data_IF_519974648500
#
_entry.id   IF_519974648500
#
_cell.length_a   1.000
_cell.length_b   1.000
_cell.length_c   1.000
_cell.angle_alpha   90.00
_cell.angle_beta   90.00
_cell.angle_gamma   90.00
#
_symmetry.space_group_name_H-M   'P 1'
#
loop_
_entity.id
_entity.type
_entity.pdbx_description
1 polymer ?
#
# COMPACT_ATOMS: atom_id res chain seq x y z
N UNK A 1 -35.39 11.92 -13.08
CA UNK A 1 -34.73 13.27 -13.83
C UNK A 1 -33.58 13.13 -14.86
N UNK A 2 -33.51 12.72 -15.90
CA UNK A 2 -32.87 12.25 -16.90
C UNK A 2 -33.02 12.92 -18.03
N UNK A 3 -34.01 13.63 -18.23
CA UNK A 3 -34.49 14.33 -19.75
C UNK A 3 -33.72 15.42 -19.91
N UNK A 4 -32.88 16.35 -18.90
CA UNK A 4 -32.31 17.62 -19.19
C UNK A 4 -30.79 17.72 -19.58
N UNK A 5 -30.30 18.15 -20.35
CA UNK A 5 -28.92 18.16 -21.07
C UNK A 5 -28.36 18.12 -19.46
N UNK A 6 -27.56 17.96 -18.73
CA UNK A 6 -26.63 17.69 -17.43
C UNK A 6 -26.39 16.90 -17.00
N UNK A 7 -25.48 16.98 -16.22
CA UNK A 7 -24.86 15.74 -15.16
C UNK A 7 -26.36 15.50 -14.31
N UNK A 8 -25.82 14.29 -14.41
CA UNK A 8 -27.02 13.05 -13.63
C UNK A 8 -27.11 13.41 -11.50
N UNK A 9 -27.67 12.27 -11.06
CA UNK A 9 -27.56 12.38 -9.53
C UNK A 9 -26.26 12.28 -9.02
N UNK A 10 -25.69 12.94 -8.50
CA UNK A 10 -24.52 13.05 -7.62
C UNK A 10 -23.95 11.90 -7.15
N UNK A 11 -22.98 11.32 -7.26
CA UNK A 11 -22.10 10.20 -6.86
C UNK A 11 -22.14 9.79 -4.81
N UNK A 12 -22.89 9.06 -4.45
CA UNK A 12 -23.40 9.05 -2.68
C UNK A 12 -24.37 9.09 -2.54
N UNK A 13 -25.34 10.00 -3.70
CA UNK A 13 -26.74 10.20 -3.46
C UNK A 13 -27.50 8.99 -3.07
N UNK A 14 -28.40 8.62 -2.32
CA UNK A 14 -29.34 7.55 -2.29
C UNK A 14 -30.51 7.62 -2.08
N UNK A 15 -30.84 8.23 -3.00
CA UNK A 15 -32.46 8.60 -2.94
C UNK A 15 -33.14 9.59 -2.04
N UNK A 16 -32.75 10.18 -1.16
CA UNK A 16 -32.85 10.87 0.01
C UNK A 16 -33.10 10.30 1.74
N UNK A 17 -32.20 9.11 1.36
CA UNK A 17 -31.44 8.27 2.50
C UNK A 17 -30.33 8.96 2.71
N UNK A 18 -29.88 8.71 4.08
CA UNK A 18 -28.66 9.44 4.73
C UNK A 18 -27.46 8.96 4.14
N UNK A 19 -26.31 9.05 3.21
CA UNK A 19 -25.40 8.37 2.03
C UNK A 19 -24.39 7.66 2.95
N UNK A 20 -24.08 6.28 2.61
CA UNK A 20 -23.81 5.05 3.63
C UNK A 20 -22.07 5.99 4.23
N UNK A 21 -21.79 6.74 4.12
CA UNK A 21 -20.28 7.40 4.59
C UNK A 21 -20.68 8.16 5.63
N UNK A 22 -22.13 8.54 5.83
CA UNK A 22 -22.78 9.63 7.12
C UNK A 22 -23.36 8.63 8.36
N UNK A 23 -23.48 7.21 7.68
CA UNK A 23 -24.59 6.60 8.31
C UNK A 23 -22.82 5.57 9.12
N UNK A 24 -21.69 5.30 8.75
CA UNK A 24 -20.64 4.86 9.20
C UNK A 24 -19.99 6.41 10.24
N UNK A 25 -19.02 5.39 11.48
CA UNK A 25 -18.80 5.88 12.08
C UNK A 25 -17.14 6.63 11.59
N UNK A 26 -17.10 7.52 12.07
CA UNK A 26 -15.13 7.89 12.08
C UNK A 26 -15.04 7.58 12.87
N UNK A 27 -13.68 6.34 12.28
CA UNK A 27 -12.91 5.66 13.29
C UNK A 27 -11.55 5.86 12.86
N UNK A 28 -10.27 5.96 14.46
CA UNK A 28 -9.34 6.09 14.28
C UNK A 28 -8.68 7.67 13.90
N UNK A 29 -7.46 7.69 13.58
CA UNK A 29 -6.20 8.84 13.73
C UNK A 29 -5.16 8.41 12.26
N UNK A 30 -4.61 9.28 11.41
CA UNK A 30 -3.63 9.07 11.16
C UNK A 30 -2.25 9.51 11.74
N UNK A 31 -1.53 8.62 11.87
CA UNK A 31 0.00 8.39 12.64
C UNK A 31 0.82 8.77 11.74
N UNK A 32 1.31 10.26 11.28
CA UNK A 32 2.10 11.43 10.94
C UNK A 32 4.06 10.41 10.79
N UNK A 33 4.72 9.65 12.20
CA UNK A 33 5.62 9.58 12.46
C UNK A 33 5.53 8.05 12.29
N UNK A 34 4.45 7.51 12.09
CA UNK A 34 4.27 5.70 11.71
C UNK A 34 5.48 5.35 10.50
N UNK A 35 6.55 4.78 11.22
CA UNK A 35 7.89 4.53 10.28
C UNK A 35 6.91 3.36 9.38
N UNK A 36 7.79 3.35 7.99
CA UNK A 36 7.39 2.38 6.78
C UNK A 36 8.34 1.53 6.17
N UNK A 37 8.81 0.24 6.45
CA UNK A 37 9.84 -0.41 6.05
C UNK A 37 9.29 -1.11 4.52
N UNK A 38 10.43 -1.01 3.83
CA UNK A 38 10.57 -1.87 2.68
C UNK A 38 10.66 -3.11 2.91
N UNK A 39 9.21 -4.42 3.23
CA UNK A 39 9.51 -5.93 3.17
C UNK A 39 10.13 -6.82 2.23
N UNK A 40 11.40 -7.51 2.35
CA UNK A 40 11.61 -8.58 1.45
C UNK A 40 11.51 -9.79 2.30
N UNK A 41 11.17 -10.99 1.59
CA UNK A 41 10.84 -12.24 1.66
C UNK A 41 12.08 -13.34 1.90
N UNK A 42 12.29 -14.19 2.48
CA UNK A 42 13.57 -14.87 2.23
C UNK A 42 14.00 -15.41 0.72
N UNK A 43 12.86 -15.86 0.61
CA UNK A 43 13.04 -16.55 -1.30
C UNK A 43 13.30 -15.28 -1.89
N UNK A 44 13.11 -14.31 -2.13
CA UNK A 44 13.75 -13.30 -2.76
C UNK A 44 15.28 -13.20 -2.96
N UNK A 45 15.32 -13.51 -1.56
CA UNK A 45 17.37 -13.90 -1.46
C UNK A 45 17.96 -14.87 -2.45
N UNK A 46 17.14 -15.36 -2.46
CA UNK A 46 17.97 -17.15 -3.19
C UNK A 46 17.81 -16.51 -4.93
N UNK A 47 17.95 -15.35 -5.03
CA UNK A 47 18.32 -15.02 -6.06
C UNK A 47 20.34 -14.33 -6.15
N UNK A 48 20.38 -14.09 -4.89
CA UNK A 48 22.01 -14.05 -4.89
C UNK A 48 22.80 -15.34 -4.50
N UNK A 49 23.75 -15.31 -4.95
CA UNK A 49 24.69 -16.77 -4.44
C UNK A 49 24.68 -16.44 -3.13
N UNK A 50 25.26 -18.17 -2.90
CA UNK A 50 25.31 -18.41 -1.75
C UNK A 50 26.92 -17.82 -1.06
N UNK A 51 26.83 -16.86 0.10
CA UNK A 51 27.51 -16.08 0.43
C UNK A 51 27.97 -15.01 0.29
N UNK A 52 26.92 -14.22 -0.77
CA UNK A 52 26.47 -13.02 -1.21
C UNK A 52 26.38 -11.97 -0.08
N UNK A 53 27.06 -10.65 0.10
CA UNK A 53 26.92 -9.70 0.86
C UNK A 53 25.77 -8.74 0.33
N UNK A 54 24.54 -8.71 1.14
CA UNK A 54 23.31 -8.55 0.63
C UNK A 54 22.94 -7.39 1.25
N UNK A 55 23.58 -6.02 0.47
CA UNK A 55 23.62 -4.47 0.87
C UNK A 55 21.80 -3.71 0.08
N UNK A 56 21.76 -2.97 0.94
CA UNK A 56 20.49 -2.28 -0.11
C UNK A 56 20.86 -1.77 -0.98
N UNK A 57 21.72 -1.59 -0.96
CA UNK A 57 21.97 -1.26 -2.77
C UNK A 57 21.91 -1.92 -4.01
N UNK A 58 22.65 -3.23 -3.42
CA UNK A 58 22.33 -4.76 -4.23
C UNK A 58 20.79 -5.25 -4.48
N UNK A 59 19.85 -4.85 -3.26
CA UNK A 59 18.41 -5.06 -3.04
C UNK A 59 17.77 -4.69 -4.58
N UNK A 60 18.44 -3.15 -4.76
CA UNK A 60 17.68 -2.16 -5.83
C UNK A 60 18.36 -2.73 -6.78
N UNK A 61 19.69 -2.82 -7.47
CA UNK A 61 20.16 -3.32 -8.40
C UNK A 61 19.55 -4.73 -8.99
N UNK A 62 19.34 -5.24 -7.76
CA UNK A 62 18.58 -6.93 -8.34
C UNK A 62 16.94 -6.21 -8.66
N UNK A 63 16.50 -5.02 -8.37
CA UNK A 63 15.44 -4.82 -8.64
C UNK A 63 14.30 -5.73 -7.76
N UNK A 64 14.60 -5.59 -6.25
CA UNK A 64 14.09 -6.66 -5.80
C UNK A 64 13.23 -4.98 -4.57
N UNK A 65 14.18 -4.26 -4.49
CA UNK A 65 13.64 -3.35 -4.03
C UNK A 65 14.16 -1.54 -4.77
N UNK A 66 12.49 -0.79 -5.23
CA UNK A 66 12.46 -0.02 -5.61
C UNK A 66 13.14 1.28 -4.69
N UNK A 67 12.76 1.67 -3.89
CA UNK A 67 12.90 2.62 -2.47
C UNK A 67 12.73 1.91 -1.26
N UNK A 68 13.59 2.01 -0.39
CA UNK A 68 14.36 1.53 1.07
C UNK A 68 13.57 1.88 2.14
N UNK A 69 12.34 3.43 2.13
CA UNK A 69 11.60 3.40 2.72
C UNK A 69 12.38 4.33 4.17
N UNK A 70 11.43 3.76 5.28
CA UNK A 70 12.54 4.18 6.09
C UNK A 70 13.53 2.82 6.48
N UNK A 71 13.28 1.85 6.22
CA UNK A 71 14.24 0.64 6.15
C UNK A 71 13.96 -0.25 5.65
N UNK A 72 14.99 -1.44 5.69
CA UNK A 72 14.49 -2.71 5.21
C UNK A 72 14.34 -3.95 6.42
N UNK A 73 13.18 -4.55 6.28
CA UNK A 73 12.61 -5.65 6.87
C UNK A 73 12.53 -7.18 6.58
N UNK A 74 13.54 -8.36 7.02
CA UNK A 74 12.83 -9.19 6.29
C UNK A 74 12.23 -9.86 7.10
N UNK A 75 11.57 -11.55 6.21
CA UNK A 75 10.22 -11.69 6.48
C UNK A 75 10.64 -13.31 6.01
N UNK A 76 9.96 -13.95 6.70
CA UNK A 76 10.33 -15.35 6.86
C UNK A 76 9.17 -16.25 5.75
N UNK A 77 8.88 -15.87 5.07
CA UNK A 77 8.31 -16.71 3.94
C UNK A 77 8.93 -17.28 2.53
N UNK A 78 8.78 -18.40 2.24
CA UNK A 78 9.75 -19.00 1.14
C UNK A 78 10.39 -19.96 1.90
N UNK A 79 11.49 -20.48 0.67
CA UNK A 79 12.53 -21.53 1.24
C UNK A 79 13.36 -20.95 0.04
#
# INVERSE_FOLDING_TARGET
>A
QNSRSGGGVRSGFEGGQMPLYRRLPKRGFNNVFAKQYAEVNVEQLNRFEDGATVDPVALIEAGILKNVRDGIRILGNGT
#
